data_IF_768222616570
#
_entry.id   IF_768222616570
#
_cell.length_a   1.000
_cell.length_b   1.000
_cell.length_c   1.000
_cell.angle_alpha   90.00
_cell.angle_beta   90.00
_cell.angle_gamma   90.00
#
_symmetry.space_group_name_H-M   'P 1'
#
loop_
_entity.id
_entity.type
_entity.pdbx_description
1 polymer ?
#
# COMPACT_ATOMS: atom_id res chain seq x y z
N UNK A 1 7.63 5.59 -4.12
CA UNK A 1 5.74 6.01 -3.35
C UNK A 1 4.88 4.86 -3.80
N UNK A 2 3.86 3.59 -2.92
CA UNK A 2 3.37 3.26 -3.74
C UNK A 2 1.83 3.32 -4.36
N UNK A 3 1.78 3.80 -3.11
CA UNK A 3 0.14 4.50 -2.41
C UNK A 3 -0.26 5.45 -1.78
N UNK A 4 -1.13 6.11 -1.94
CA UNK A 4 -1.30 7.27 -1.19
C UNK A 4 -3.12 6.85 -0.29
N UNK A 5 -2.88 7.15 0.64
CA UNK A 5 -4.27 6.48 1.62
C UNK A 5 -4.88 7.53 2.80
N UNK A 6 -6.10 8.30 2.34
CA UNK A 6 -6.53 9.50 2.85
C UNK A 6 -6.91 8.67 4.13
N UNK A 7 -6.72 9.20 5.30
CA UNK A 7 -7.49 8.77 6.31
C UNK A 7 -7.55 10.39 7.30
N UNK A 8 -8.64 10.71 7.83
CA UNK A 8 -8.58 12.05 8.71
C UNK A 8 -8.95 13.16 8.17
N UNK A 9 -9.06 13.36 6.99
CA UNK A 9 -8.64 14.69 5.87
C UNK A 9 -6.72 14.83 5.78
N UNK A 10 -5.93 14.06 6.09
CA UNK A 10 -4.54 13.96 6.13
C UNK A 10 -4.28 12.56 4.50
N UNK A 11 -3.36 12.95 4.10
CA UNK A 11 -2.68 11.76 2.78
C UNK A 11 -1.60 11.02 3.83
N UNK A 12 -1.89 9.95 3.60
CA UNK A 12 -0.65 9.12 3.95
C UNK A 12 0.45 8.79 3.07
N UNK A 13 1.63 8.96 3.12
CA UNK A 13 2.18 8.21 1.94
C UNK A 13 3.08 6.72 1.91
N UNK A 14 2.21 5.86 1.77
CA UNK A 14 2.90 4.40 1.90
C UNK A 14 3.78 3.67 1.23
N UNK A 15 5.28 4.03 1.33
CA UNK A 15 6.32 3.78 0.48
C UNK A 15 6.88 2.00 0.66
N UNK A 16 7.39 1.64 -0.50
CA UNK A 16 7.92 -0.15 -0.18
C UNK A 16 9.00 -0.09 0.71
N UNK A 17 8.67 -1.06 1.54
CA UNK A 17 9.57 -1.40 3.07
C UNK A 17 11.21 -1.85 2.26
N UNK A 18 11.46 -2.35 1.00
CA UNK A 18 12.41 -2.57 0.63
C UNK A 18 12.58 -2.57 -0.97
N UNK A 19 13.71 -2.93 -1.95
CA UNK A 19 13.75 -3.73 -2.68
C UNK A 19 12.99 -4.85 -3.18
N UNK A 20 11.83 -4.54 -4.10
CA UNK A 20 10.94 -5.50 -4.44
C UNK A 20 10.10 -5.91 -5.72
N UNK A 21 9.27 -6.69 -5.67
CA UNK A 21 7.56 -6.71 -6.48
C UNK A 21 6.61 -6.71 -5.96
N UNK A 22 5.74 -5.96 -6.03
CA UNK A 22 4.03 -5.73 -6.35
C UNK A 22 3.57 -6.79 -6.90
N UNK A 23 2.92 -7.78 -6.28
CA UNK A 23 2.30 -8.75 -6.92
C UNK A 23 1.06 -8.48 -6.86
N UNK A 24 0.40 -7.70 -5.84
CA UNK A 24 -1.20 -7.02 -6.82
C UNK A 24 -1.28 -6.04 -5.47
N UNK A 25 -2.21 -5.26 -6.01
CA UNK A 25 -3.39 -4.76 -5.14
C UNK A 25 -4.71 -4.98 -4.95
N UNK A 26 -4.60 -4.44 -3.74
CA UNK A 26 -6.10 -5.28 -3.01
C UNK A 26 -7.10 -4.06 -2.77
N UNK A 27 -6.90 -2.98 -3.28
CA UNK A 27 -7.76 -1.72 -2.88
C UNK A 27 -7.42 -0.85 -4.43
N UNK A 28 -8.80 -0.31 -4.90
CA UNK A 28 -8.65 0.64 -5.81
C UNK A 28 -8.60 1.65 -5.35
N UNK A 29 -8.33 3.25 -6.33
CA UNK A 29 -8.56 4.62 -6.35
C UNK A 29 -10.28 4.75 -5.46
N UNK A 30 -10.29 5.53 -4.38
CA UNK A 30 -11.13 5.52 -3.95
C UNK A 30 -12.02 4.70 -2.81
N UNK A 31 -11.57 2.98 -2.82
CA UNK A 31 -12.40 2.25 -2.12
C UNK A 31 -11.93 2.84 -0.70
N UNK A 32 -12.95 2.15 0.07
CA UNK A 32 -12.95 2.40 1.65
C UNK A 32 -12.00 1.33 2.21
N UNK A 33 -11.13 1.28 3.05
CA UNK A 33 -9.88 0.54 3.71
C UNK A 33 -10.46 0.67 4.93
N UNK A 34 -10.22 -0.54 5.85
CA UNK A 34 -10.73 -0.63 6.95
C UNK A 34 -9.10 -0.98 8.05
N UNK A 35 -9.04 -0.89 9.36
CA UNK A 35 -7.61 -1.06 9.94
C UNK A 35 -7.51 -1.95 10.21
N UNK A 36 -6.16 -2.52 9.86
CA UNK A 36 -5.35 -3.83 9.84
C UNK A 36 -5.41 -4.33 8.50
N UNK A 37 -6.22 -3.80 7.25
CA UNK A 37 -6.55 -4.30 5.80
C UNK A 37 -5.19 -4.32 5.06
N UNK A 38 -4.80 -5.58 4.48
CA UNK A 38 -3.58 -5.67 3.78
C UNK A 38 -3.61 -5.27 2.31
N UNK A 39 -2.80 -4.03 2.33
CA UNK A 39 -3.17 -2.55 0.73
C UNK A 39 -2.70 -3.48 -0.27
N UNK A 40 -1.95 -3.78 0.06
CA UNK A 40 -0.94 -4.80 -1.50
C UNK A 40 0.18 -6.22 -1.18
N UNK A 41 -0.05 -6.90 -2.26
CA UNK A 41 1.05 -7.94 -2.00
C UNK A 41 2.29 -7.55 -2.37
N UNK A 42 3.29 -7.73 -1.09
CA UNK A 42 4.89 -7.83 -1.67
C UNK A 42 5.61 -8.38 -1.51
N UNK A 43 6.16 -8.68 -2.61
CA UNK A 43 7.47 -10.27 -2.41
C UNK A 43 8.80 -8.95 -2.43
N UNK A 44 9.75 -9.27 -1.22
CA UNK A 44 11.07 -8.47 -1.59
C UNK A 44 12.13 -9.02 -2.35
N UNK A 45 12.83 -8.53 -3.00
CA UNK A 45 14.27 -9.07 -3.55
C UNK A 45 14.95 -9.61 -2.36
N UNK A 46 15.43 -10.90 -2.69
CA UNK A 46 16.43 -11.50 -1.88
C UNK A 46 17.80 -11.12 -2.00
N UNK A 47 18.30 -10.74 -1.00
CA UNK A 47 19.60 -9.68 -1.10
C UNK A 47 20.55 -10.85 -1.35
#
# INVERSE_FOLDING_TARGET
PLLILEAMKMEHTITAPAAGTVKAFRFGVGDQVGDGAELVEFEAAAA
#
